data_IF_913131054841
#
_entry.id   IF_913131054841
#
_cell.length_a   1.000
_cell.length_b   1.000
_cell.length_c   1.000
_cell.angle_alpha   90.00
_cell.angle_beta   90.00
_cell.angle_gamma   90.00
#
_symmetry.space_group_name_H-M   'P 1'
#
loop_
_entity.id
_entity.type
_entity.pdbx_description
1 polymer ?
#
# COMPACT_ATOMS: atom_id res chain seq x y z
N UNK A 1 -16.32 2.23 10.49
CA UNK A 1 -15.68 3.49 11.21
C UNK A 1 -16.42 3.66 12.97
N UNK A 2 -17.28 3.02 13.10
CA UNK A 2 -17.55 3.01 14.29
C UNK A 2 -17.02 2.44 15.07
N UNK A 3 -16.47 0.94 14.65
CA UNK A 3 -15.72 -0.12 15.51
C UNK A 3 -14.27 0.38 15.63
N UNK A 4 -13.66 1.44 14.65
CA UNK A 4 -12.17 1.63 14.85
C UNK A 4 -12.12 2.99 15.78
N UNK A 5 -12.85 3.37 15.95
CA UNK A 5 -13.19 5.00 17.26
C UNK A 5 -13.29 4.16 18.19
N UNK A 6 -14.54 3.43 18.21
CA UNK A 6 -14.30 2.29 19.70
C UNK A 6 -13.52 1.65 20.10
N UNK A 7 -12.41 1.17 19.32
CA UNK A 7 -11.06 0.30 19.01
C UNK A 7 -10.00 1.47 19.61
N UNK A 8 -9.91 2.80 19.26
CA UNK A 8 -8.83 3.35 19.59
C UNK A 8 -9.03 4.30 20.87
N UNK A 9 -10.55 4.56 21.08
CA UNK A 9 -11.20 5.03 22.72
C UNK A 9 -11.16 4.30 23.48
N UNK A 10 -11.04 2.72 23.36
CA UNK A 10 -10.93 1.62 24.53
C UNK A 10 -9.22 1.99 24.41
N UNK A 11 -8.22 1.70 23.45
CA UNK A 11 -6.88 1.85 23.72
C UNK A 11 -6.39 3.06 23.92
N UNK A 12 -6.49 3.91 24.08
CA UNK A 12 -6.64 5.09 24.91
C UNK A 12 -6.54 5.10 26.30
N UNK A 13 -7.89 4.81 26.70
CA UNK A 13 -8.54 4.58 28.24
C UNK A 13 -7.51 3.76 29.22
N UNK A 14 -7.42 2.44 28.39
CA UNK A 14 -6.43 1.53 29.00
C UNK A 14 -4.89 2.40 29.00
N UNK A 15 -4.01 2.59 27.98
CA UNK A 15 -2.97 3.24 27.99
C UNK A 15 -3.30 4.25 29.47
N UNK A 16 -4.17 5.35 29.49
CA UNK A 16 -4.39 6.14 30.66
C UNK A 16 -4.17 5.88 31.94
N UNK A 17 -4.99 4.46 32.27
CA UNK A 17 -4.60 3.51 33.59
C UNK A 17 -4.18 2.53 33.76
N UNK A 18 -3.45 2.25 32.59
CA UNK A 18 -2.40 0.72 32.73
C UNK A 18 -1.06 1.53 32.60
N UNK A 19 -0.24 1.77 33.33
CA UNK A 19 1.41 2.01 33.21
C UNK A 19 2.14 0.75 33.35
N UNK A 20 2.65 0.35 32.20
CA UNK A 20 3.91 -0.87 32.48
C UNK A 20 4.98 -1.13 32.90
N UNK A 21 5.30 -2.04 33.79
CA UNK A 21 6.41 -2.04 34.15
C UNK A 21 7.38 -1.43 33.35
N UNK A 22 8.64 -1.01 33.94
CA UNK A 22 9.53 -0.35 32.76
C UNK A 22 9.18 0.58 32.00
N UNK A 23 7.95 1.51 31.87
CA UNK A 23 7.75 2.29 30.65
C UNK A 23 8.77 3.17 30.87
N UNK A 24 9.47 3.95 32.50
CA UNK A 24 10.05 4.84 33.01
C UNK A 24 11.09 4.81 32.05
N UNK A 25 12.28 3.62 32.10
CA UNK A 25 13.40 2.98 31.49
C UNK A 25 13.36 3.23 30.20
N UNK A 26 11.77 2.06 29.31
CA UNK A 26 11.75 2.92 28.11
C UNK A 26 11.42 3.89 27.09
N UNK A 27 11.15 5.18 28.21
CA UNK A 27 10.47 6.31 28.13
C UNK A 27 11.95 7.05 27.89
N UNK A 28 13.01 7.05 29.08
CA UNK A 28 14.44 7.74 29.29
C UNK A 28 15.03 7.28 27.86
N UNK A 29 15.19 6.03 27.70
CA UNK A 29 16.35 5.76 26.39
C UNK A 29 15.56 5.79 25.03
N UNK A 30 13.90 6.21 25.11
CA UNK A 30 13.48 6.99 23.62
C UNK A 30 13.79 8.15 23.80
N UNK A 31 13.50 8.82 24.81
CA UNK A 31 13.42 10.10 24.86
C UNK A 31 15.12 11.08 24.94
N UNK A 32 16.03 10.52 24.92
CA UNK A 32 17.17 11.22 24.71
C UNK A 32 17.44 11.22 23.63
N UNK A 33 17.48 10.19 22.28
CA UNK A 33 17.29 10.45 21.19
C UNK A 33 16.43 11.24 20.58
N UNK A 34 15.21 11.20 20.72
CA UNK A 34 14.06 12.02 20.53
C UNK A 34 14.32 13.25 21.00
N UNK A 35 14.67 13.91 22.19
CA UNK A 35 14.96 15.39 22.12
C UNK A 35 16.67 15.72 21.74
N UNK A 36 17.38 15.01 21.44
CA UNK A 36 18.48 15.01 20.97
C UNK A 36 17.98 15.53 19.24
N UNK A 37 17.16 15.02 18.75
CA UNK A 37 16.62 15.05 17.02
C UNK A 37 15.85 16.20 16.92
N UNK A 38 15.30 16.30 17.75
CA UNK A 38 14.11 17.81 18.50
C UNK A 38 15.00 18.61 18.36
N UNK A 39 16.11 19.05 19.10
CA UNK A 39 16.81 20.35 18.76
C UNK A 39 17.46 20.81 17.06
N UNK A 40 17.45 19.89 16.94
CA UNK A 40 17.44 20.11 14.91
C UNK A 40 16.44 20.53 14.02
N UNK A 41 15.42 20.09 14.34
CA UNK A 41 13.91 20.16 13.78
C UNK A 41 14.12 21.77 13.18
N UNK A 42 14.57 21.82 11.65
CA UNK A 42 14.38 23.48 11.00
C UNK A 42 12.75 22.93 10.52
N UNK A 43 11.94 24.26 10.11
CA UNK A 43 10.88 24.15 9.48
C UNK A 43 11.46 23.43 8.15
N UNK A 44 12.22 23.72 7.47
CA UNK A 44 12.34 22.77 6.23
C UNK A 44 12.64 21.21 6.43
N UNK A 45 13.46 20.97 7.29
CA UNK A 45 13.37 19.43 7.54
C UNK A 45 12.14 18.96 7.94
N UNK A 46 11.57 19.76 8.79
CA UNK A 46 9.48 19.08 8.71
C UNK A 46 9.04 19.03 7.87
N UNK A 47 9.15 20.06 6.92
CA UNK A 47 8.65 19.63 6.02
C UNK A 47 9.03 18.37 4.43
N UNK A 48 10.38 18.50 4.98
CA UNK A 48 11.21 17.62 4.11
C UNK A 48 10.54 15.43 4.52
N UNK A 49 10.52 15.87 5.70
CA UNK A 49 10.10 14.66 6.01
C UNK A 49 8.21 14.58 6.15
N UNK A 50 7.94 14.99 5.96
CA UNK A 50 6.28 15.27 5.85
C UNK A 50 5.87 14.81 3.89
N UNK A 51 6.92 15.47 3.76
CA UNK A 51 6.94 15.53 1.98
C UNK A 51 6.66 14.28 1.61
N UNK A 52 6.77 13.02 1.69
CA UNK A 52 6.44 12.09 1.09
C UNK A 52 5.18 11.14 1.04
N UNK A 53 4.03 11.88 2.74
CA UNK A 53 3.12 11.83 2.85
C UNK A 53 2.32 12.65 1.81
N UNK A 54 2.60 13.73 1.60
CA UNK A 54 2.08 14.67 0.76
C UNK A 54 1.90 14.34 -0.54
N UNK A 55 3.11 14.19 -1.57
CA UNK A 55 3.12 13.09 -2.87
C UNK A 55 2.27 12.17 -2.79
N UNK A 56 2.31 10.97 -1.39
CA UNK A 56 1.12 9.84 -1.54
C UNK A 56 -0.24 10.26 -1.98
N UNK A 57 -0.50 11.26 -0.92
CA UNK A 57 -1.75 11.79 -1.29
C UNK A 57 -2.26 12.38 -2.56
N UNK A 58 -1.05 13.61 -2.93
CA UNK A 58 -1.65 14.15 -4.10
C UNK A 58 -1.34 13.58 -5.00
N UNK A 59 -1.29 12.43 -5.39
CA UNK A 59 -0.65 11.21 -6.62
C UNK A 59 -1.83 10.44 -6.50
N UNK A 60 -2.51 10.22 -4.98
CA UNK A 60 -3.81 8.96 -5.43
C UNK A 60 -4.97 10.55 -5.80
N UNK A 61 -4.87 11.65 -5.00
CA UNK A 61 -5.66 12.24 -5.13
C UNK A 61 -6.48 12.67 -6.96
N UNK A 62 -4.58 13.12 -7.67
CA UNK A 62 -5.00 12.95 -8.63
C UNK A 62 -5.43 12.22 -9.95
N UNK A 63 -4.99 10.95 -9.42
CA UNK A 63 -5.25 9.26 -10.25
C UNK A 63 -6.64 9.25 -9.64
N UNK A 64 -7.62 9.85 -8.71
CA UNK A 64 -9.23 9.01 -8.27
C UNK A 64 -9.75 10.18 -8.49
N UNK A 65 -9.65 11.21 -8.23
CA UNK A 65 -10.26 12.39 -8.25
C UNK A 65 -10.55 12.81 -9.35
N UNK A 66 -9.09 13.20 -10.35
CA UNK A 66 -9.41 14.17 -11.28
C UNK A 66 -9.93 12.81 -12.93
N UNK A 67 -11.15 13.78 -13.06
CA UNK A 67 -11.16 12.22 -14.10
C UNK A 67 -10.99 12.22 -15.39
N UNK A 68 -10.23 13.14 -15.63
CA UNK A 68 -9.80 12.66 -17.27
C UNK A 68 -8.18 12.29 -17.13
N UNK A 69 -7.67 12.31 -15.80
CA UNK A 69 -6.33 11.13 -15.51
C UNK A 69 -6.72 9.79 -15.09
N UNK A 70 -8.24 9.61 -14.72
CA UNK A 70 -8.75 8.09 -14.23
C UNK A 70 -9.37 7.85 -15.40
N UNK A 71 -9.76 8.26 -16.17
CA UNK A 71 -10.29 8.07 -17.44
C UNK A 71 -8.82 7.30 -18.68
N UNK A 72 -7.86 8.32 -18.36
CA UNK A 72 -6.82 7.88 -19.30
C UNK A 72 -5.62 6.44 -17.92
N UNK A 73 -6.12 6.59 -17.28
CA UNK A 73 -5.31 5.42 -16.35
C UNK A 73 -6.32 3.91 -16.50
N UNK A 74 -7.54 4.26 -16.62
CA UNK A 74 -8.47 3.34 -16.97
C UNK A 74 -7.87 2.43 -18.49
N UNK A 75 -8.08 3.57 -19.46
CA UNK A 75 -8.19 3.44 -20.46
C UNK A 75 -6.76 2.30 -21.40
N UNK A 76 -5.97 2.32 -20.17
CA UNK A 76 -4.60 1.26 -20.01
C UNK A 76 -5.11 -0.06 -19.52
N UNK A 77 -6.23 -0.54 -18.95
CA UNK A 77 -6.68 -1.86 -18.14
C UNK A 77 -6.70 -2.67 -19.54
N UNK A 78 -5.90 -3.88 -19.39
CA UNK A 78 -6.03 -5.42 -20.00
C UNK A 78 -7.31 -6.07 -19.72
N UNK A 79 -7.82 -5.98 -20.47
CA UNK A 79 -9.09 -6.82 -20.20
C UNK A 79 -8.12 -8.74 -20.55
N UNK A 80 -8.45 -9.66 -19.50
CA UNK A 80 -7.16 -11.29 -20.06
C UNK A 80 -8.76 -11.93 -19.36
N UNK A 81 -9.27 -12.64 -20.80
CA UNK A 81 -10.72 -13.58 -20.78
C UNK A 81 -9.57 -15.10 -20.20
N UNK A 82 -10.14 -15.69 -18.86
CA UNK A 82 -9.40 -17.11 -18.72
C UNK A 82 -9.46 -18.17 -19.60
N UNK A 83 -8.14 -18.62 -20.20
CA UNK A 83 -8.55 -19.33 -21.08
C UNK A 83 -9.53 -20.92 -21.09
N UNK A 84 -10.30 -21.26 -21.61
CA UNK A 84 -11.12 -22.14 -21.44
C UNK A 84 -12.18 -21.88 -20.27
N UNK A 85 -12.34 -20.74 -19.60
CA UNK A 85 -13.20 -20.89 -18.55
C UNK A 85 -14.65 -19.35 -18.95
N UNK A 86 -13.75 -18.64 -20.25
CA UNK A 86 -14.36 -17.80 -20.31
C UNK A 86 -15.87 -18.09 -21.25
N UNK A 87 -16.90 -18.08 -21.04
CA UNK A 87 -18.27 -18.56 -22.03
C UNK A 87 -18.93 -19.74 -21.51
N UNK A 88 -17.71 -20.47 -20.36
CA UNK A 88 -18.17 -21.90 -20.71
C UNK A 88 -19.22 -21.88 -18.84
N UNK A 89 -18.32 -20.84 -18.24
CA UNK A 89 -19.44 -20.64 -16.65
C UNK A 89 -19.98 -19.92 -17.00
N UNK A 90 -21.69 -20.95 -16.01
CA UNK A 90 -22.98 -19.65 -16.14
C UNK A 90 -23.39 -19.77 -14.62
N UNK A 91 -23.83 -18.98 -14.25
CA UNK A 91 -24.62 -18.45 -12.59
C UNK A 91 -25.72 -19.60 -12.74
N UNK A 92 -26.76 -19.46 -12.03
CA UNK A 92 -27.51 -20.11 -11.68
C UNK A 92 -28.98 -19.83 -12.03
N UNK A 93 -28.65 -18.72 -13.08
CA UNK A 93 -29.51 -17.95 -14.19
C UNK A 93 -29.45 -18.27 -15.66
N UNK A 94 -28.50 -18.97 -15.47
CA UNK A 94 -27.80 -19.48 -16.87
C UNK A 94 -27.02 -18.24 -17.83
N UNK A 95 -26.49 -17.21 -16.89
CA UNK A 95 -26.10 -16.14 -17.31
C UNK A 95 -24.27 -16.25 -17.21
N UNK A 96 -23.67 -15.71 -18.61
CA UNK A 96 -21.97 -16.16 -18.22
C UNK A 96 -21.63 -15.19 -17.64
N UNK A 97 -20.86 -16.27 -16.66
CA UNK A 97 -20.00 -15.50 -15.17
C UNK A 97 -19.34 -14.31 -16.02
N UNK A 98 -19.14 -12.88 -15.21
CA UNK A 98 -18.47 -11.72 -15.61
C UNK A 98 -17.25 -12.18 -14.77
N UNK A 99 -17.13 -12.82 -13.85
CA UNK A 99 -16.06 -12.87 -13.34
C UNK A 99 -14.59 -13.92 -13.60
N UNK A 100 -15.15 -14.78 -15.07
CA UNK A 100 -13.95 -14.92 -16.26
C UNK A 100 -12.89 -13.90 -16.88
N UNK A 101 -13.26 -12.91 -16.72
CA UNK A 101 -12.57 -11.75 -17.31
C UNK A 101 -11.82 -11.05 -16.13
N UNK A 102 -10.47 -11.29 -16.29
CA UNK A 102 -9.53 -10.69 -15.58
C UNK A 102 -9.45 -9.08 -15.81
N UNK A 103 -9.33 -8.25 -15.01
CA UNK A 103 -9.02 -6.97 -15.41
C UNK A 103 -7.87 -6.48 -14.89
N UNK A 104 -6.56 -6.88 -15.75
CA UNK A 104 -5.61 -6.20 -15.14
C UNK A 104 -5.11 -4.50 -15.17
N UNK A 105 -5.67 -4.05 -14.06
CA UNK A 105 -5.55 -2.58 -14.33
C UNK A 105 -3.61 -2.04 -13.90
N UNK A 106 -2.98 -2.46 -14.80
CA UNK A 106 -1.42 -2.01 -14.08
C UNK A 106 -0.85 -0.88 -13.70
N UNK A 107 -1.61 0.31 -14.85
CA UNK A 107 -1.72 1.40 -14.33
C UNK A 107 -2.28 2.12 -13.30
N UNK A 108 -3.73 1.84 -13.01
CA UNK A 108 -4.53 2.37 -11.86
C UNK A 108 -4.27 1.94 -11.01
N UNK A 109 -3.41 0.58 -10.28
CA UNK A 109 -3.85 0.06 -9.18
C UNK A 109 -2.56 0.61 -8.45
N UNK A 110 -3.31 0.63 -6.99
CA UNK A 110 -2.38 0.90 -5.62
C UNK A 110 -1.26 0.86 -5.73
N UNK A 111 -0.31 -0.14 -6.07
CA UNK A 111 0.88 -0.74 -5.63
C UNK A 111 1.50 0.29 -7.24
N UNK A 112 1.22 0.01 -7.94
CA UNK A 112 2.07 1.09 -9.12
C UNK A 112 1.72 2.84 -8.52
N UNK A 113 0.43 3.52 -8.33
CA UNK A 113 0.98 4.70 -7.88
C UNK A 113 1.64 4.62 -6.42
N UNK A 114 1.65 4.38 -6.17
CA UNK A 114 3.02 4.26 -4.61
C UNK A 114 4.41 3.99 -5.50
N UNK A 115 4.10 2.84 -6.01
CA UNK A 115 5.79 3.09 -7.09
C UNK A 115 6.04 4.45 -7.66
N UNK A 116 5.29 4.86 -8.47
CA UNK A 116 5.48 6.59 -8.97
C UNK A 116 5.48 7.29 -7.90
N UNK A 117 5.20 7.48 -7.09
CA UNK A 117 4.93 8.65 -5.91
C UNK A 117 6.30 8.52 -5.38
N UNK A 118 6.99 7.17 -4.76
CA UNK A 118 7.91 6.73 -4.10
C UNK A 118 9.49 7.22 -5.38
N UNK A 119 9.07 6.91 -6.49
CA UNK A 119 10.15 7.55 -7.59
C UNK A 119 10.23 8.94 -7.46
N UNK A 120 9.16 9.92 -7.88
CA UNK A 120 9.10 10.91 -7.21
C UNK A 120 9.94 11.39 -6.11
N UNK A 121 9.41 11.04 -5.33
CA UNK A 121 10.46 11.15 -3.70
C UNK A 121 12.02 10.82 -4.47
N UNK A 122 12.27 9.33 -4.71
CA UNK A 122 13.56 9.41 -5.11
C UNK A 122 14.39 10.65 -5.81
N UNK A 123 13.84 11.49 -6.77
CA UNK A 123 13.93 12.04 -7.65
C UNK A 123 14.01 13.86 -6.74
N UNK A 124 12.93 14.17 -6.04
CA UNK A 124 12.96 15.33 -5.00
C UNK A 124 14.15 15.11 -4.27
N UNK A 125 14.19 14.13 -3.55
CA UNK A 125 15.49 13.95 -2.30
C UNK A 125 16.64 13.87 -2.79
N UNK A 126 17.25 13.45 -4.45
CA UNK A 126 18.47 13.61 -5.37
C UNK A 126 18.60 14.74 -5.63
N UNK A 127 17.61 15.80 -5.84
CA UNK A 127 17.90 17.33 -5.83
C UNK A 127 18.03 18.28 -4.72
N UNK A 128 17.45 18.26 -4.02
CA UNK A 128 17.37 18.87 -2.84
C UNK A 128 17.71 18.52 -1.15
N UNK A 129 18.52 17.32 -1.32
CA UNK A 129 19.47 17.28 -0.42
C UNK A 129 20.42 17.29 -0.08
N UNK A 130 20.69 19.07 0.34
CA UNK A 130 21.94 19.43 0.47
C UNK A 130 22.94 18.89 1.71
N UNK A 131 22.30 18.68 2.81
CA UNK A 131 22.43 18.50 4.18
C UNK A 131 22.97 16.58 4.12
N UNK A 132 23.05 15.63 3.08
CA UNK A 132 23.43 14.60 3.02
C UNK A 132 22.62 13.57 3.89
N UNK A 133 21.60 14.23 4.87
CA UNK A 133 20.97 13.42 5.45
C UNK A 133 19.66 12.29 5.22
N UNK A 134 19.18 12.44 3.69
CA UNK A 134 18.54 11.69 2.98
C UNK A 134 18.92 11.17 1.40
N UNK A 135 20.17 10.54 1.80
CA UNK A 135 20.78 10.17 0.74
C UNK A 135 20.18 9.24 -0.16
N UNK A 136 19.41 9.13 -0.83
CA UNK A 136 18.25 8.70 -1.96
C UNK A 136 18.49 9.27 -3.32
N UNK A 137 19.90 8.12 -4.02
CA UNK A 137 20.08 8.56 -5.30
C UNK A 137 18.82 7.28 -6.20
N UNK A 138 18.03 8.15 -7.38
CA UNK A 138 17.24 7.10 -8.04
C UNK A 138 18.19 5.78 -8.31
N UNK A 139 19.42 5.51 -8.43
CA UNK A 139 19.69 4.35 -9.01
C UNK A 139 19.84 3.54 -7.58
N UNK A 140 20.09 4.25 -6.10
CA UNK A 140 19.82 3.31 -5.08
C UNK A 140 18.14 2.88 -4.60
N UNK A 141 17.66 3.70 -5.28
CA UNK A 141 15.62 3.43 -5.07
C UNK A 141 15.67 2.61 -5.69
N UNK A 142 16.29 2.39 -6.94
CA UNK A 142 15.59 0.92 -8.26
C UNK A 142 16.48 -0.27 -7.67
N UNK A 143 17.44 0.15 -7.14
CA UNK A 143 18.24 -1.27 -6.27
C UNK A 143 17.69 -1.54 -5.40
N UNK A 144 16.80 -0.85 -4.55
CA UNK A 144 16.34 -0.85 -3.46
C UNK A 144 14.75 -1.82 -3.39
N UNK A 145 14.39 -1.23 -4.68
CA UNK A 145 13.04 -2.16 -5.40
C UNK A 145 13.14 -3.73 -5.59
N UNK A 146 14.49 -3.45 -6.40
CA UNK A 146 14.83 -5.10 -6.88
C UNK A 146 15.16 -6.45 -5.73
N UNK A 147 15.87 -5.40 -4.43
CA UNK A 147 15.61 -6.08 -3.33
C UNK A 147 14.97 -6.26 -2.48
N UNK A 148 13.59 -5.63 -2.61
CA UNK A 148 12.60 -5.66 -1.64
C UNK A 148 11.55 -6.61 -2.69
N UNK A 149 11.41 -6.79 -4.11
CA UNK A 149 10.83 -7.90 -4.91
C UNK A 149 11.68 -9.35 -4.62
N UNK A 150 12.91 -9.34 -4.39
CA UNK A 150 13.50 -10.96 -3.82
C UNK A 150 13.37 -11.10 -2.59
N UNK A 151 13.20 -9.90 -1.88
CA UNK A 151 12.83 -10.68 -0.18
C UNK A 151 11.83 -10.82 -0.05
N UNK A 152 10.40 -10.21 -0.71
CA UNK A 152 9.10 -10.45 -0.95
C UNK A 152 8.50 -11.65 -1.58
N UNK A 153 9.64 -12.34 -2.18
CA UNK A 153 8.75 -13.54 -3.41
C UNK A 153 8.00 -14.56 -2.56
N UNK A 154 8.65 -15.15 -1.14
CA UNK A 154 7.95 -16.03 -0.52
C UNK A 154 7.08 -15.88 -0.02
N UNK A 155 6.63 -14.21 0.21
CA UNK A 155 4.96 -14.10 0.73
C UNK A 155 4.42 -14.07 -0.35
N UNK A 156 4.77 -13.33 -1.29
CA UNK A 156 3.85 -13.32 -3.02
C UNK A 156 3.40 -14.46 -3.54
N UNK A 157 4.56 -15.47 -3.33
CA UNK A 157 4.09 -16.97 -3.53
C UNK A 157 3.06 -17.56 -2.72
N UNK A 158 2.92 -17.34 -1.30
CA UNK A 158 1.88 -17.49 -0.67
C UNK A 158 0.28 -17.33 -0.81
N UNK A 159 0.82 -15.98 -1.05
CA UNK A 159 -0.62 -14.90 -1.88
C UNK A 159 -1.20 -15.65 -2.58
N UNK A 160 -0.31 -15.88 -3.92
CA UNK A 160 -0.85 -16.15 -4.83
C UNK A 160 -1.49 -17.47 -4.35
N UNK A 161 -0.81 -18.57 -3.84
CA UNK A 161 -1.24 -20.08 -3.47
C UNK A 161 -2.91 -19.92 -2.93
N UNK A 162 -2.71 -19.29 -2.04
CA UNK A 162 -4.48 -18.71 -1.23
C UNK A 162 -5.06 -18.02 -2.13
N UNK A 163 -5.07 -17.19 -3.12
CA UNK A 163 -5.82 -16.53 -3.95
C UNK A 163 -6.39 -17.96 -4.65
N UNK A 164 -5.53 -18.87 -5.52
CA UNK A 164 -5.48 -19.54 -6.50
C UNK A 164 -6.24 -20.36 -5.97
N UNK A 165 -6.51 -20.67 -4.43
CA UNK A 165 -7.59 -21.47 -3.89
C UNK A 165 -8.48 -21.26 -3.59
N UNK A 166 -8.83 -19.66 -3.02
CA UNK A 166 -10.08 -19.25 -3.21
C UNK A 166 -10.71 -18.70 -4.56
N UNK A 167 -10.17 -18.85 -5.39
CA UNK A 167 -10.87 -18.49 -6.82
C UNK A 167 -11.22 -20.51 -7.24
N UNK A 168 -10.83 -20.91 -7.09
CA UNK A 168 -11.23 -22.80 -7.54
C UNK A 168 -12.19 -22.93 -6.11
N UNK A 169 -12.56 -22.53 -5.38
CA UNK A 169 -13.17 -22.90 -3.84
C UNK A 169 -14.69 -21.83 -4.18
N UNK A 170 -14.45 -20.63 -5.36
CA UNK A 170 -15.47 -20.18 -5.89
C UNK A 170 -15.96 -20.45 -6.92
N UNK A 171 -15.61 -20.68 -7.87
CA UNK A 171 -16.09 -21.42 -9.46
C UNK A 171 -16.31 -22.99 -9.04
N UNK A 172 -16.06 -23.59 -8.11
CA UNK A 172 -16.40 -24.56 -7.67
C UNK A 172 -17.65 -24.79 -6.72
N UNK A 173 -18.29 -23.41 -6.83
CA UNK A 173 -19.98 -23.73 -6.15
C UNK A 173 -19.30 -24.04 -4.52
N UNK A 174 -18.45 -24.64 -4.12
CA UNK A 174 -18.41 -24.82 -2.90
C UNK A 174 -18.86 -23.94 -1.81
N UNK A 175 -18.48 -22.66 -2.20
CA UNK A 175 -19.05 -21.60 -1.00
C UNK A 175 -20.26 -21.57 -0.93
N UNK A 176 -20.96 -21.87 -2.24
CA UNK A 176 -22.54 -21.77 -2.10
C UNK A 176 -23.24 -23.21 -1.52
N UNK A 177 -22.32 -24.23 -1.37
CA UNK A 177 -22.99 -25.42 -1.28
C UNK A 177 -22.80 -25.51 0.70
N UNK A 178 -21.82 -24.79 1.10
CA UNK A 178 -21.91 -23.93 2.45
C UNK A 178 -21.79 -23.60 3.59
N UNK A 179 -22.87 -22.27 2.59
CA UNK A 179 -23.40 -21.13 3.82
C UNK A 179 -25.21 -21.37 3.11
#
# INVERSE_FOLDING_TARGET
VVASLVSLAAAVLLLRFWRPRGAEEARQRLDAPARAAAQDLTPGRIFMAVLPYIVVVAVFALAKLVPPITAALNSVTAKIPWPGLDGHLVDASGAPLASTVYKFEWLASPGTLLLIAGLIMAVVYSRFDHDGRFPLSVGNALAEIGRCFARMRWSALTIVIVLSLAYVMNFSGQTVAMG
#
